data_IF_456109225545
#
_entry.id   IF_456109225545
#
_cell.length_a   1.000
_cell.length_b   1.000
_cell.length_c   1.000
_cell.angle_alpha   90.00
_cell.angle_beta   90.00
_cell.angle_gamma   90.00
#
_symmetry.space_group_name_H-M   'P 1'
#
loop_
_entity.id
_entity.type
_entity.pdbx_description
1 polymer ?
#
# COMPACT_ATOMS: atom_id res chain seq x y z
N UNK A 1 -6.71 2.33 -16.12
CA UNK A 1 -7.51 2.66 -14.67
C UNK A 1 -5.88 2.58 -13.46
N UNK A 2 -6.09 3.31 -13.28
CA UNK A 2 -5.70 4.13 -12.04
C UNK A 2 -6.23 3.55 -10.94
N UNK A 3 -5.65 2.53 -9.80
CA UNK A 3 -5.59 2.04 -8.06
C UNK A 3 -4.94 2.58 -7.67
N UNK A 4 -5.37 2.69 -6.35
CA UNK A 4 -4.04 3.12 -5.20
C UNK A 4 -4.17 1.87 -4.61
N UNK A 5 -3.19 1.49 -3.85
CA UNK A 5 -2.85 0.31 -3.35
C UNK A 5 -1.85 0.84 -1.92
N UNK A 6 -2.63 0.42 -0.81
CA UNK A 6 -2.16 0.61 0.45
C UNK A 6 -0.92 -0.96 0.77
N UNK A 7 0.08 0.07 0.91
CA UNK A 7 1.01 -1.61 1.45
C UNK A 7 1.65 -1.17 2.92
N UNK A 8 2.11 -2.15 3.38
CA UNK A 8 2.33 -2.29 4.93
C UNK A 8 3.66 -2.58 4.58
N UNK A 9 4.92 -2.28 4.52
CA UNK A 9 6.36 -2.49 5.53
C UNK A 9 6.68 -3.01 6.76
N UNK A 10 7.46 -4.15 6.38
CA UNK A 10 7.13 -4.59 7.73
C UNK A 10 8.81 -5.04 7.91
N UNK A 11 9.61 -4.72 9.04
CA UNK A 11 11.21 -5.06 9.14
C UNK A 11 10.79 -6.29 9.16
N UNK A 12 12.05 -7.64 8.69
CA UNK A 12 12.21 -8.76 9.14
C UNK A 12 13.58 -9.20 9.59
N UNK A 13 13.87 -9.69 10.29
CA UNK A 13 15.13 -10.12 10.85
C UNK A 13 16.16 -9.01 11.21
N UNK A 14 17.45 -9.27 11.17
CA UNK A 14 18.80 -8.43 11.71
C UNK A 14 18.85 -7.61 10.99
N UNK A 15 18.82 -7.92 9.80
CA UNK A 15 19.56 -7.60 8.19
C UNK A 15 19.13 -6.46 7.90
N UNK A 16 18.26 -5.62 8.21
CA UNK A 16 17.32 -4.44 7.80
C UNK A 16 16.74 -4.83 6.38
N UNK A 17 16.42 -5.87 6.39
CA UNK A 17 15.12 -6.29 5.22
C UNK A 17 13.63 -6.19 5.73
N UNK A 18 13.25 -5.87 4.67
CA UNK A 18 11.77 -5.10 4.69
C UNK A 18 10.82 -6.21 3.83
N UNK A 19 9.83 -6.69 4.40
CA UNK A 19 9.10 -7.21 3.86
C UNK A 19 7.36 -6.40 3.54
N UNK A 20 7.38 -6.14 2.01
CA UNK A 20 6.21 -5.52 1.61
C UNK A 20 4.95 -6.35 1.43
N UNK A 21 3.63 -5.68 1.96
CA UNK A 21 2.20 -6.96 2.03
C UNK A 21 1.71 -5.98 1.43
N UNK A 22 0.79 -6.18 0.21
CA UNK A 22 -0.59 -5.41 0.33
C UNK A 22 -1.81 -5.54 1.08
N UNK A 23 -1.86 -4.68 1.91
CA UNK A 23 -2.77 -4.85 2.28
C UNK A 23 -4.33 -4.54 1.85
N UNK A 24 -4.92 -3.34 0.96
CA UNK A 24 -5.88 -3.44 0.52
C UNK A 24 -5.58 -2.22 -0.92
N UNK A 25 -6.61 -2.34 -1.94
CA UNK A 25 -6.56 -1.81 -3.20
C UNK A 25 -7.74 -0.76 -3.38
N UNK A 26 -7.50 0.25 -3.53
CA UNK A 26 -8.67 1.02 -3.48
C UNK A 26 -8.59 1.85 -4.74
N UNK A 27 -9.73 2.22 -5.40
CA UNK A 27 -10.46 3.23 -6.42
C UNK A 27 -10.01 4.40 -6.30
N UNK A 28 -10.48 4.97 -5.15
CA UNK A 28 -10.55 6.70 -4.70
C UNK A 28 -9.34 6.71 -3.83
N UNK A 29 -8.50 7.74 -4.10
CA UNK A 29 -7.61 8.36 -3.30
C UNK A 29 -7.61 8.65 -1.72
N UNK A 30 -8.79 8.85 -1.86
CA UNK A 30 -9.36 9.15 -0.76
C UNK A 30 -9.67 8.09 0.36
N UNK A 31 -10.48 6.81 0.17
CA UNK A 31 -10.30 5.67 0.46
C UNK A 31 -8.91 4.98 1.41
N UNK A 32 -7.73 4.81 0.31
CA UNK A 32 -6.81 4.86 0.69
C UNK A 32 -5.64 5.59 2.10
N UNK A 33 -5.96 7.04 1.57
CA UNK A 33 -5.40 7.96 2.54
C UNK A 33 -5.75 7.30 4.21
N UNK A 34 -7.27 6.92 3.76
CA UNK A 34 -8.13 6.54 5.03
C UNK A 34 -7.56 5.65 5.73
N UNK A 35 -7.16 4.55 5.12
CA UNK A 35 -6.90 2.99 5.17
C UNK A 35 -4.94 3.16 5.54
N UNK A 36 -4.74 4.37 5.28
CA UNK A 36 -2.99 4.72 5.60
C UNK A 36 -2.89 5.02 6.65
N UNK A 37 -3.90 5.80 7.25
CA UNK A 37 -3.80 6.28 8.25
C UNK A 37 -3.82 5.32 10.13
N UNK A 38 -4.49 4.30 9.53
CA UNK A 38 -4.12 3.49 10.65
C UNK A 38 -3.28 2.78 11.17
N UNK A 39 -2.00 2.79 10.56
CA UNK A 39 -0.72 2.37 10.70
C UNK A 39 0.61 3.15 10.28
N UNK A 40 1.04 3.63 10.46
CA UNK A 40 2.31 4.27 10.32
C UNK A 40 3.12 3.44 9.01
N UNK A 41 3.79 2.39 9.25
CA UNK A 41 3.50 1.98 8.60
C UNK A 41 3.29 1.33 7.10
N UNK A 42 1.83 1.93 6.86
CA UNK A 42 1.09 1.98 5.91
C UNK A 42 1.46 2.94 4.99
N UNK A 43 1.69 2.60 3.42
CA UNK A 43 2.15 3.50 2.40
C UNK A 43 1.18 3.27 1.20
N UNK A 44 1.04 4.71 0.79
CA UNK A 44 0.25 4.16 -0.81
C UNK A 44 0.75 4.78 -1.72
N UNK A 45 0.93 3.81 -3.03
CA UNK A 45 0.78 3.92 -4.15
C UNK A 45 -0.05 3.65 -5.34
N UNK A 46 0.41 3.99 -6.44
CA UNK A 46 -0.62 4.28 -7.55
C UNK A 46 -0.21 3.76 -8.73
N UNK A 47 -0.97 2.59 -9.22
CA UNK A 47 -0.51 1.44 -9.99
C UNK A 47 -1.51 1.82 -11.31
N UNK A 48 -1.13 1.75 -12.04
CA UNK A 48 -2.22 1.82 -13.66
C UNK A 48 -2.37 0.20 -14.16
N UNK A 49 -3.75 -0.10 -13.74
CA UNK A 49 -3.78 -1.24 -14.42
C UNK A 49 -4.71 -1.30 -15.92
N UNK A 50 -3.52 -2.12 -16.85
CA UNK A 50 -4.10 -2.20 -18.13
C UNK A 50 -5.56 -2.77 -17.99
N UNK A 51 -6.03 -2.11 -18.41
CA UNK A 51 -7.88 -2.60 -18.24
C UNK A 51 -7.74 -3.80 -19.82
N UNK A 52 -8.21 -4.68 -19.80
CA UNK A 52 -8.61 -5.42 -20.78
C UNK A 52 -9.76 -5.52 -21.25
#
# INVERSE_FOLDING_TARGET
MKVYVVLCDRPIGYNGYCETEIVDIFKYEEDAEECARENENYRIEDWYVSGA
#
